data_IF_081895543667
#
_entry.id   IF_081895543667
#
_cell.length_a   1.000
_cell.length_b   1.000
_cell.length_c   1.000
_cell.angle_alpha   90.00
_cell.angle_beta   90.00
_cell.angle_gamma   90.00
#
_symmetry.space_group_name_H-M   'P 1'
#
loop_
_entity.id
_entity.type
_entity.pdbx_description
1 polymer ?
#
# COMPACT_ATOMS: atom_id res chain seq x y z
N UNK A 1 -41.85 -31.74 -3.52
CA UNK A 1 -43.02 -30.98 -2.17
C UNK A 1 -41.88 -30.06 -2.35
N UNK A 2 -41.86 -28.83 -2.54
CA UNK A 2 -41.81 -27.28 -3.15
C UNK A 2 -40.79 -27.20 -1.36
N UNK A 3 -39.53 -26.10 -1.29
CA UNK A 3 -40.20 -25.01 -0.59
C UNK A 3 -38.65 -24.30 -0.98
N UNK A 4 -38.84 -23.53 -1.55
CA UNK A 4 -37.65 -21.94 -2.12
C UNK A 4 -37.76 -21.19 -0.91
N UNK A 5 -36.37 -20.83 -0.83
CA UNK A 5 -36.42 -19.54 0.31
C UNK A 5 -34.87 -18.77 -0.05
N UNK A 6 -36.19 -17.98 -0.89
CA UNK A 6 -35.04 -16.35 -1.55
C UNK A 6 -35.08 -15.85 0.06
N UNK A 7 -34.02 -15.15 0.26
CA UNK A 7 -33.39 -14.37 1.45
C UNK A 7 -32.73 -13.22 0.67
N UNK A 8 -33.44 -12.28 0.59
CA UNK A 8 -33.01 -10.78 -0.17
C UNK A 8 -31.69 -9.96 0.73
N UNK A 9 -30.43 -10.09 0.79
CA UNK A 9 -29.89 -9.30 1.15
C UNK A 9 -29.41 -7.88 0.64
N UNK A 10 -30.28 -7.41 1.27
CA UNK A 10 -29.98 -5.96 1.04
C UNK A 10 -28.81 -5.41 1.39
N UNK A 11 -27.81 -4.56 0.31
CA UNK A 11 -26.80 -4.35 1.05
C UNK A 11 -27.08 -2.66 1.36
N UNK A 12 -26.92 -2.22 2.54
CA UNK A 12 -26.52 -1.23 3.01
C UNK A 12 -25.68 -0.28 2.58
N UNK A 13 -25.68 0.18 1.15
CA UNK A 13 -24.44 1.34 0.97
C UNK A 13 -24.82 2.12 1.72
N UNK A 14 -23.94 3.15 2.91
CA UNK A 14 -23.85 3.57 3.93
C UNK A 14 -22.88 4.99 2.80
N UNK A 15 -23.57 6.00 2.18
CA UNK A 15 -23.51 7.36 1.40
C UNK A 15 -22.45 7.78 2.64
N UNK A 16 -21.30 8.58 2.53
CA UNK A 16 -20.67 9.83 3.20
C UNK A 16 -21.75 11.09 3.08
N UNK A 17 -21.80 11.64 4.07
CA UNK A 17 -22.99 13.02 4.21
C UNK A 17 -22.18 13.86 3.35
N UNK A 18 -22.94 14.63 2.40
CA UNK A 18 -22.52 15.99 1.77
C UNK A 18 -22.23 16.73 2.40
N UNK A 19 -21.01 17.60 2.07
CA UNK A 19 -21.10 18.62 3.00
C UNK A 19 -21.79 20.10 2.39
N UNK A 20 -23.03 20.44 3.15
CA UNK A 20 -23.43 21.56 3.09
C UNK A 20 -22.81 22.74 2.65
N UNK A 21 -23.10 23.42 1.42
CA UNK A 21 -21.82 24.58 1.21
C UNK A 21 -23.34 25.66 1.18
N UNK A 22 -22.32 26.46 2.47
CA UNK A 22 -23.42 27.86 2.44
C UNK A 22 -23.06 29.18 1.84
N UNK A 23 -23.87 29.34 0.95
CA UNK A 23 -23.42 30.70 0.45
C UNK A 23 -24.35 31.57 1.15
N UNK A 24 -23.81 32.55 1.05
CA UNK A 24 -24.45 33.97 1.56
C UNK A 24 -23.55 35.08 2.02
N UNK A 25 -22.33 35.67 1.43
CA UNK A 25 -21.62 36.87 1.97
C UNK A 25 -22.32 37.61 1.73
N UNK A 26 -23.42 38.80 1.83
CA UNK A 26 -23.52 39.97 1.57
C UNK A 26 -22.84 40.62 1.46
N UNK A 27 -21.99 41.63 0.04
CA UNK A 27 -21.22 42.66 0.53
C UNK A 27 -21.90 44.09 0.48
N UNK A 28 -21.21 44.69 1.52
CA UNK A 28 -21.62 46.13 1.80
C UNK A 28 -20.19 46.53 1.12
N UNK A 29 -20.06 47.64 0.27
CA UNK A 29 -19.38 48.85 0.26
C UNK A 29 -19.57 49.50 1.62
N UNK A 30 -17.88 49.61 2.05
CA UNK A 30 -17.84 51.36 3.00
C UNK A 30 -16.57 50.98 3.53
N UNK A 31 -15.61 51.46 2.92
CA UNK A 31 -14.31 52.47 3.68
C UNK A 31 -14.05 52.03 5.23
N UNK A 32 -12.70 51.36 4.97
CA UNK A 32 -11.84 51.56 5.43
C UNK A 32 -10.38 50.42 5.06
N UNK A 33 -9.86 50.18 4.20
CA UNK A 33 -9.20 49.97 3.48
C UNK A 33 -7.33 50.10 3.83
N UNK A 34 -7.09 51.32 4.29
CA UNK A 34 -6.03 51.68 4.35
C UNK A 34 -5.20 51.14 5.63
N UNK A 35 -5.74 51.12 6.54
CA UNK A 35 -5.16 50.39 7.69
C UNK A 35 -4.54 49.06 7.75
N UNK A 36 -5.34 48.27 7.32
CA UNK A 36 -5.03 46.48 6.94
C UNK A 36 -3.54 46.03 6.71
N UNK A 37 -3.59 47.06 5.66
CA UNK A 37 -2.48 46.94 4.56
C UNK A 37 -1.15 47.58 5.24
N UNK A 38 -0.97 47.98 6.15
CA UNK A 38 0.25 48.25 6.80
C UNK A 38 0.77 46.90 8.08
N UNK A 39 -0.37 46.72 8.53
CA UNK A 39 0.01 45.10 9.19
C UNK A 39 -0.04 44.07 8.73
N UNK A 40 -0.11 43.48 7.41
CA UNK A 40 0.08 42.24 6.68
C UNK A 40 1.59 43.00 6.06
N UNK A 41 2.31 43.74 6.12
CA UNK A 41 3.55 43.98 5.57
C UNK A 41 4.75 43.78 6.55
N UNK A 42 4.28 43.87 7.75
CA UNK A 42 5.63 43.66 9.09
C UNK A 42 5.15 42.27 9.33
N UNK A 43 4.62 41.28 9.23
CA UNK A 43 4.02 40.44 9.51
C UNK A 43 5.08 38.91 8.14
N UNK A 44 5.71 39.23 7.61
CA UNK A 44 6.17 39.06 6.11
C UNK A 44 7.62 39.03 6.07
N UNK A 45 8.30 39.65 6.74
CA UNK A 45 9.53 39.76 7.51
C UNK A 45 10.00 39.18 8.79
N UNK A 46 8.75 38.79 9.87
CA UNK A 46 9.89 38.00 10.56
C UNK A 46 9.52 36.82 10.24
N UNK A 47 9.19 36.16 9.12
CA UNK A 47 9.49 34.82 8.17
C UNK A 47 10.76 34.17 7.66
N UNK A 48 11.45 35.33 7.74
CA UNK A 48 12.92 34.84 6.71
C UNK A 48 14.09 34.67 7.87
N UNK A 49 13.81 34.92 9.25
CA UNK A 49 15.06 34.60 10.12
C UNK A 49 14.89 33.52 11.20
N UNK A 50 13.79 32.59 10.70
CA UNK A 50 13.31 31.31 11.14
C UNK A 50 14.62 30.74 11.02
N UNK A 51 15.15 29.86 11.57
CA UNK A 51 15.54 28.58 11.19
C UNK A 51 14.76 27.53 10.60
N UNK A 52 15.53 27.47 9.14
CA UNK A 52 14.77 26.13 8.67
C UNK A 52 15.20 25.07 9.11
N UNK A 53 13.75 24.04 9.76
CA UNK A 53 14.36 22.90 10.30
C UNK A 53 15.20 21.74 8.75
N UNK A 54 16.24 22.10 9.04
CA UNK A 54 16.90 21.03 8.19
C UNK A 54 16.63 19.45 8.73
N UNK A 55 16.26 18.76 7.32
CA UNK A 55 16.27 16.99 7.47
C UNK A 55 17.42 16.40 8.50
N UNK A 56 17.48 15.91 9.50
CA UNK A 56 18.17 15.13 10.23
C UNK A 56 19.15 14.37 8.69
N UNK A 57 20.51 14.56 8.61
CA UNK A 57 21.30 13.78 7.38
C UNK A 57 21.84 12.49 7.51
N UNK A 58 21.49 12.24 8.95
CA UNK A 58 21.81 11.22 9.33
C UNK A 58 20.48 9.67 9.48
N UNK A 59 19.21 10.55 9.61
CA UNK A 59 18.25 9.56 9.75
C UNK A 59 18.23 8.63 9.14
N UNK A 60 18.60 7.61 9.55
CA UNK A 60 18.50 6.31 8.30
C UNK A 60 16.74 6.05 7.80
N UNK A 61 17.24 5.26 6.24
CA UNK A 61 16.15 5.16 5.44
C UNK A 61 15.53 4.28 6.28
N UNK A 62 14.20 4.29 5.82
CA UNK A 62 12.94 3.60 6.21
C UNK A 62 13.37 2.02 5.88
N UNK A 63 13.20 1.11 6.56
CA UNK A 63 13.68 -0.41 6.67
C UNK A 63 12.39 -0.74 5.56
N UNK A 64 12.91 -0.96 4.24
CA UNK A 64 11.32 -2.01 3.13
C UNK A 64 11.95 -3.18 2.54
N UNK A 65 10.75 -4.25 2.85
CA UNK A 65 11.47 -5.33 2.36
C UNK A 65 11.53 -5.32 0.71
N UNK A 66 12.79 -6.33 0.64
CA UNK A 66 12.92 -6.31 -1.09
C UNK A 66 12.09 -6.28 -2.13
N UNK A 67 10.84 -7.07 -1.85
CA UNK A 67 9.52 -6.94 -3.00
C UNK A 67 8.43 -5.36 -2.27
N UNK A 68 8.92 -4.45 -1.69
CA UNK A 68 7.94 -3.49 -1.35
C UNK A 68 7.89 -2.67 -2.20
N UNK A 69 8.50 -2.26 -4.13
CA UNK A 69 8.51 -1.77 -4.69
C UNK A 69 7.91 -2.37 -6.34
N UNK A 70 7.96 -3.96 -5.94
CA UNK A 70 7.42 -4.66 -6.47
C UNK A 70 6.13 -5.17 -6.60
N UNK A 71 5.10 -5.35 -8.19
CA UNK A 71 3.86 -5.87 -7.88
C UNK A 71 3.70 -7.75 -8.14
N UNK A 72 3.60 -8.59 -7.55
CA UNK A 72 3.58 -9.51 -7.97
C UNK A 72 2.47 -10.36 -8.46
N UNK A 73 2.72 -10.79 -9.27
CA UNK A 73 2.20 -11.17 -10.66
C UNK A 73 1.73 -13.14 -10.51
N UNK A 74 1.08 -14.12 -10.13
CA UNK A 74 0.60 -15.26 -10.34
C UNK A 74 1.88 -15.41 -11.59
N UNK A 75 1.76 -15.01 -12.64
CA UNK A 75 2.59 -15.59 -13.68
C UNK A 75 3.90 -15.89 -13.91
N UNK A 76 4.53 -14.71 -12.58
CA UNK A 76 6.09 -15.27 -12.81
C UNK A 76 5.92 -16.31 -12.03
N UNK A 77 6.45 -17.87 -12.46
CA UNK A 77 7.22 -18.19 -11.37
C UNK A 77 8.12 -18.56 -11.09
N UNK A 78 8.84 -18.39 -11.93
CA UNK A 78 10.69 -17.53 -11.51
C UNK A 78 10.84 -17.07 -9.90
N UNK A 79 10.08 -16.18 -9.92
CA UNK A 79 10.20 -15.25 -8.81
C UNK A 79 9.08 -15.84 -7.79
N UNK A 80 8.00 -16.38 -7.96
CA UNK A 80 7.19 -17.29 -6.99
C UNK A 80 7.75 -18.57 -6.40
N UNK A 81 8.83 -19.42 -7.04
CA UNK A 81 9.45 -20.19 -6.65
C UNK A 81 10.74 -20.20 -5.99
N UNK A 82 11.37 -18.59 -5.75
CA UNK A 82 12.00 -18.48 -4.45
C UNK A 82 11.68 -19.00 -3.61
N UNK A 83 10.10 -18.63 -2.88
CA UNK A 83 9.71 -18.20 -1.83
C UNK A 83 9.29 -19.91 -1.60
N UNK A 84 9.69 -20.91 -2.14
CA UNK A 84 9.06 -22.48 -1.98
C UNK A 84 9.67 -23.32 -1.13
N UNK A 85 9.82 -24.00 -0.79
CA UNK A 85 10.57 -25.17 -0.17
C UNK A 85 10.77 -25.84 -1.99
N UNK A 86 12.53 -26.67 -2.07
CA UNK A 86 12.30 -27.88 -2.98
C UNK A 86 12.05 -29.30 -2.38
N UNK A 87 11.94 -29.73 -0.90
CA UNK A 87 11.38 -30.92 -0.27
C UNK A 87 9.81 -30.94 -0.33
N UNK A 88 9.50 -29.78 0.37
CA UNK A 88 7.56 -29.73 0.87
C UNK A 88 7.08 -29.56 -0.50
N UNK A 89 7.57 -28.40 -1.06
CA UNK A 89 6.46 -27.78 -2.14
C UNK A 89 5.84 -26.29 -1.09
N UNK A 90 6.23 -26.41 0.18
CA UNK A 90 5.52 -25.46 1.03
C UNK A 90 5.93 -24.28 1.30
N UNK A 91 5.45 -22.95 1.64
CA UNK A 91 5.72 -21.43 1.09
C UNK A 91 6.62 -21.26 2.47
N UNK A 92 7.73 -21.09 2.61
CA UNK A 92 8.76 -20.39 4.04
C UNK A 92 8.06 -19.25 4.49
N UNK A 93 8.61 -19.23 5.54
CA UNK A 93 8.02 -18.59 6.79
C UNK A 93 8.38 -16.99 6.42
N UNK A 94 8.38 -16.14 7.13
CA UNK A 94 8.13 -14.98 7.05
C UNK A 94 9.64 -14.64 7.65
N UNK A 95 10.12 -15.44 9.22
CA UNK A 95 11.54 -15.25 9.33
C UNK A 95 12.24 -15.70 8.26
N UNK A 96 12.15 -16.44 7.40
CA UNK A 96 13.51 -17.29 6.37
C UNK A 96 13.35 -15.91 5.32
N UNK A 97 12.21 -15.40 4.72
CA UNK A 97 11.81 -14.75 3.54
C UNK A 97 11.94 -13.04 3.69
N UNK A 98 12.52 -12.67 5.14
CA UNK A 98 12.48 -11.41 5.63
C UNK A 98 11.42 -10.24 4.79
N UNK A 99 10.12 -10.95 4.44
CA UNK A 99 8.76 -9.63 3.72
C UNK A 99 8.55 -9.79 4.89
N UNK A 100 7.74 -8.18 4.60
CA UNK A 100 6.59 -7.26 5.15
C UNK A 100 5.09 -8.07 5.14
N UNK A 101 4.18 -8.03 6.06
CA UNK A 101 3.02 -8.49 5.96
C UNK A 101 2.43 -8.41 4.78
N UNK A 102 2.29 -7.45 4.09
CA UNK A 102 1.55 -7.17 3.05
C UNK A 102 1.90 -7.95 1.80
N UNK A 103 3.77 -8.12 1.39
CA UNK A 103 3.82 -8.85 0.46
C UNK A 103 3.92 -10.10 0.79
N UNK A 104 4.46 -10.70 1.83
CA UNK A 104 3.76 -12.51 2.15
C UNK A 104 2.13 -12.88 1.58
N UNK A 105 1.51 -11.87 2.39
CA UNK A 105 -0.08 -12.61 1.77
C UNK A 105 -0.21 -12.16 0.47
N UNK A 106 0.40 -11.03 -0.41
CA UNK A 106 0.61 -11.24 -1.31
C UNK A 106 1.00 -12.54 -2.40
N UNK A 107 1.64 -12.72 -2.14
CA UNK A 107 2.92 -14.06 -2.76
C UNK A 107 2.13 -15.08 -2.15
N UNK A 108 1.38 -15.58 -1.09
CA UNK A 108 1.11 -16.82 -0.63
C UNK A 108 -0.76 -16.87 -1.74
N UNK A 109 -1.08 -15.90 -2.14
CA UNK A 109 -2.31 -15.55 -2.95
C UNK A 109 -2.13 -15.87 -4.45
N UNK A 110 -0.57 -15.55 -4.70
CA UNK A 110 -0.15 -15.90 -5.92
C UNK A 110 0.14 -17.07 -6.55
N UNK A 111 0.95 -17.64 -5.37
CA UNK A 111 1.29 -19.22 -5.18
C UNK A 111 0.23 -20.03 -5.53
N UNK A 112 -0.88 -19.75 -4.64
CA UNK A 112 -2.86 -20.49 -4.72
C UNK A 112 -2.82 -20.10 -5.68
N UNK A 113 -2.83 -19.27 -6.51
CA UNK A 113 -3.53 -19.02 -7.77
C UNK A 113 -2.43 -19.50 -9.07
N UNK A 114 -1.41 -19.50 -8.82
CA UNK A 114 -0.71 -20.10 -9.70
C UNK A 114 -0.38 -22.04 -9.70
N UNK A 115 -0.52 -22.53 -8.64
CA UNK A 115 -0.97 -23.58 -8.45
C UNK A 115 -2.21 -24.05 -9.15
N UNK A 116 -3.54 -23.41 -9.18
CA UNK A 116 -4.82 -23.60 -9.56
C UNK A 116 -4.51 -23.44 -11.24
N UNK A 117 -4.24 -22.90 -11.31
CA UNK A 117 -3.91 -22.44 -13.06
C UNK A 117 -2.46 -22.90 -13.78
N UNK A 118 -2.27 -24.25 -12.86
CA UNK A 118 -1.44 -25.46 -13.49
C UNK A 118 0.27 -24.64 -13.85
N UNK A 119 0.42 -23.27 -13.29
CA UNK A 119 1.86 -23.09 -13.99
C UNK A 119 2.52 -23.31 -12.56
N UNK A 120 2.54 -23.69 -11.62
CA UNK A 120 3.54 -24.61 -10.49
C UNK A 120 2.72 -25.51 -10.10
N UNK A 121 3.82 -26.63 -9.47
CA UNK A 121 3.60 -27.84 -9.20
C UNK A 121 3.11 -27.36 -7.75
N UNK A 122 2.21 -28.51 -7.08
CA UNK A 122 1.82 -28.34 -5.65
C UNK A 122 2.98 -29.20 -4.36
N UNK A 123 3.41 -30.07 -4.71
CA UNK A 123 4.21 -30.73 -3.94
C UNK A 123 5.66 -31.08 -3.84
N UNK A 124 6.07 -30.17 -4.86
CA UNK A 124 7.69 -29.94 -4.90
C UNK A 124 7.76 -28.63 -5.72
N UNK A 125 9.38 -28.25 -6.01
CA UNK A 125 9.46 -27.33 -6.28
C UNK A 125 10.00 -27.72 -7.69
N UNK A 126 9.69 -26.63 -9.10
CA UNK A 126 10.17 -27.61 -10.32
C UNK A 126 11.88 -27.64 -10.34
N UNK A 127 12.51 -28.47 -10.83
CA UNK A 127 13.62 -28.94 -10.84
C UNK A 127 14.26 -27.26 -11.79
N UNK A 128 13.40 -26.66 -12.70
CA UNK A 128 14.18 -25.93 -13.62
C UNK A 128 14.72 -24.31 -13.13
N UNK A 129 13.62 -24.30 -11.62
CA UNK A 129 14.36 -22.78 -10.98
C UNK A 129 14.98 -23.43 -9.35
N UNK A 130 15.58 -24.99 -9.70
CA UNK A 130 16.83 -25.07 -8.35
C UNK A 130 18.19 -24.18 -8.41
N UNK A 131 18.83 -23.87 -9.67
CA UNK A 131 19.69 -23.32 -9.88
C UNK A 131 19.59 -22.11 -10.18
N UNK A 132 18.43 -21.52 -9.87
CA UNK A 132 18.14 -19.92 -10.07
C UNK A 132 18.95 -19.16 -8.71
N UNK A 133 19.58 -18.15 -8.75
CA UNK A 133 19.84 -17.19 -7.54
C UNK A 133 19.01 -17.02 -6.21
N UNK A 134 19.10 -17.23 -5.21
CA UNK A 134 18.22 -17.12 -4.37
C UNK A 134 17.97 -15.99 -3.74
N UNK A 135 17.09 -15.42 -3.30
CA UNK A 135 16.48 -13.83 -3.03
C UNK A 135 16.47 -14.22 -1.12
N UNK A 136 16.41 -15.28 -0.59
CA UNK A 136 16.34 -15.72 0.69
C UNK A 136 17.22 -16.16 1.03
N UNK A 137 17.98 -15.77 2.21
CA UNK A 137 18.66 -16.18 2.96
C UNK A 137 18.33 -17.57 3.84
N UNK A 138 18.60 -18.58 2.86
CA UNK A 138 18.22 -20.29 3.36
C UNK A 138 19.35 -21.20 3.42
#
# INVERSE_FOLDING_TARGET
MLVLRLLFNAACRRQPPAKLACPLALSLPGRTTTIIQLRNQTSQNMHEDMPQQMENPYKEPPKKCVLCGVTVDYKNTQLLSQFISSQTGRMYGRHITGLCNKKQKAISKAIKRARIMGYMPVAYKDPAFLKDPKICDI
#
